data_IF_714862897636
#
_entry.id   IF_714862897636
#
_cell.length_a   1.000
_cell.length_b   1.000
_cell.length_c   1.000
_cell.angle_alpha   90.00
_cell.angle_beta   90.00
_cell.angle_gamma   90.00
#
_symmetry.space_group_name_H-M   'P 1'
#
loop_
_entity.id
_entity.type
_entity.pdbx_description
1 polymer ?
#
# COMPACT_ATOMS: atom_id res chain seq x y z
N UNK A 1 -0.57 -3.22 -10.45
CA UNK A 1 0.66 -3.88 -10.84
C UNK A 1 1.28 -4.49 -9.50
N UNK A 2 1.29 -3.60 -8.44
CA UNK A 2 2.04 -3.70 -6.56
C UNK A 2 1.38 -5.24 -6.76
N UNK A 3 -0.13 -5.49 -6.56
CA UNK A 3 -1.61 -6.54 -5.85
C UNK A 3 -0.34 -7.24 -6.72
N UNK A 4 -0.23 -7.51 -8.26
CA UNK A 4 0.02 -8.68 -8.99
C UNK A 4 1.49 -9.05 -8.07
N UNK A 5 2.44 -8.47 -8.27
CA UNK A 5 3.72 -8.76 -7.37
C UNK A 5 3.90 -9.29 -6.28
N UNK A 6 2.98 -8.94 -5.36
CA UNK A 6 2.74 -9.28 -3.82
C UNK A 6 2.45 -10.80 -4.19
N UNK A 7 1.64 -10.95 -5.06
CA UNK A 7 0.50 -12.25 -5.44
C UNK A 7 2.03 -13.26 -5.45
N UNK A 8 2.61 -12.87 -6.44
CA UNK A 8 3.47 -14.16 -7.39
C UNK A 8 4.47 -14.27 -6.11
N UNK A 9 5.28 -13.22 -5.52
CA UNK A 9 6.64 -13.17 -4.87
C UNK A 9 5.96 -14.21 -3.72
N UNK A 10 4.78 -13.74 -2.91
CA UNK A 10 4.74 -14.72 -1.54
C UNK A 10 4.01 -16.00 -1.67
N UNK A 11 3.91 -16.47 -2.83
CA UNK A 11 3.86 -17.90 -3.50
C UNK A 11 5.08 -18.34 -3.84
N UNK A 12 6.12 -17.69 -4.77
CA UNK A 12 7.00 -18.28 -5.03
C UNK A 12 8.60 -17.97 -4.23
N UNK A 13 8.93 -17.64 -3.28
CA UNK A 13 9.53 -17.23 -2.16
C UNK A 13 9.78 -18.29 -1.11
N UNK A 14 9.45 -19.34 -1.08
CA UNK A 14 9.57 -20.24 0.06
C UNK A 14 10.77 -20.32 0.93
N UNK A 15 11.65 -19.35 0.46
CA UNK A 15 12.69 -19.25 1.85
C UNK A 15 12.71 -18.22 3.04
N UNK A 16 11.69 -16.99 2.67
CA UNK A 16 10.64 -16.16 3.25
C UNK A 16 10.88 -16.58 4.28
N UNK A 17 10.61 -15.89 5.00
CA UNK A 17 10.26 -16.11 6.73
C UNK A 17 8.58 -16.07 6.72
N UNK A 18 7.93 -17.38 7.30
CA UNK A 18 6.57 -17.48 7.47
C UNK A 18 5.70 -16.21 7.57
N UNK A 19 6.26 -15.84 8.84
CA UNK A 19 5.52 -14.48 9.58
C UNK A 19 5.96 -13.15 8.20
N UNK A 20 7.03 -12.84 7.63
CA UNK A 20 6.87 -11.99 6.72
C UNK A 20 5.74 -11.41 6.22
N UNK A 21 5.83 -9.87 6.79
CA UNK A 21 4.15 -9.35 6.13
C UNK A 21 4.70 -8.33 4.66
N UNK A 22 3.13 -7.68 4.24
CA UNK A 22 3.06 -6.96 2.87
C UNK A 22 3.16 -5.37 3.47
N UNK A 23 4.26 -4.76 3.24
CA UNK A 23 4.13 -3.41 3.56
C UNK A 23 3.50 -2.61 2.64
N UNK A 24 2.46 -1.66 3.03
CA UNK A 24 1.29 -0.70 1.43
C UNK A 24 1.56 0.88 2.30
N UNK A 25 1.57 1.53 1.99
CA UNK A 25 0.75 3.31 2.01
C UNK A 25 -0.37 3.24 2.55
N UNK A 26 -1.34 3.98 3.19
CA UNK A 26 -2.38 4.00 3.88
C UNK A 26 -3.01 4.60 2.33
N UNK A 27 -2.81 5.04 1.33
CA UNK A 27 -3.59 5.59 0.10
C UNK A 27 -3.07 4.73 -1.14
N UNK A 28 -2.44 3.33 -0.45
CA UNK A 28 -2.29 2.13 -1.79
C UNK A 28 -3.56 1.19 -1.88
N UNK A 29 -4.12 1.03 -3.01
CA UNK A 29 -4.83 0.34 -3.21
C UNK A 29 -5.63 -0.62 -2.24
N UNK A 30 -6.84 -0.96 -2.23
CA UNK A 30 -7.59 -2.19 -1.30
C UNK A 30 -7.44 -3.36 -1.89
N UNK A 31 -7.08 -3.23 -2.98
CA UNK A 31 -7.07 -5.19 -3.53
C UNK A 31 -5.19 -5.21 -2.74
N UNK A 32 -4.93 -4.88 -2.45
CA UNK A 32 -3.37 -5.14 -1.71
C UNK A 32 -3.62 -5.76 -0.68
N UNK A 33 -4.73 -5.24 0.49
CA UNK A 33 -5.53 -5.93 1.46
C UNK A 33 -5.96 -6.94 1.40
N UNK A 34 -6.65 -7.21 0.27
CA UNK A 34 -7.47 -8.70 -0.47
C UNK A 34 -6.51 -9.66 -0.77
N UNK A 35 -5.16 -9.20 -1.21
CA UNK A 35 -4.68 -10.28 -2.01
C UNK A 35 -3.48 -10.62 -0.28
N UNK A 36 -3.25 -9.78 0.17
CA UNK A 36 -2.68 -9.92 1.81
C UNK A 36 -3.49 -10.93 2.57
N UNK A 37 -4.80 -10.81 2.58
CA UNK A 37 -5.81 -11.68 3.02
C UNK A 37 -5.86 -12.61 2.50
N UNK A 38 -6.07 -12.80 1.52
CA UNK A 38 -5.99 -14.60 0.42
C UNK A 38 -4.84 -15.28 0.75
N UNK A 39 -3.73 -14.71 0.95
CA UNK A 39 -2.37 -14.90 1.00
C UNK A 39 -2.15 -15.44 2.41
N UNK A 40 -3.01 -15.38 3.87
CA UNK A 40 -2.67 -15.21 5.23
C UNK A 40 -1.46 -14.77 5.48
N UNK A 41 -1.08 -13.31 4.85
CA UNK A 41 -0.20 -13.40 5.49
C UNK A 41 -0.37 -11.23 6.29
N UNK A 42 0.37 -10.60 7.12
CA UNK A 42 0.12 -10.14 8.07
C UNK A 42 0.05 -8.62 7.18
N UNK A 43 -0.93 -7.59 6.79
CA UNK A 43 -0.71 -6.18 6.59
C UNK A 43 0.44 -5.32 7.15
N UNK A 44 1.36 -4.53 6.95
CA UNK A 44 1.90 -3.24 7.21
C UNK A 44 1.86 -2.01 6.69
N UNK A 45 0.58 -1.94 7.55
CA UNK A 45 0.23 -0.46 6.86
C UNK A 45 0.43 0.89 7.21
N UNK A 46 1.32 1.48 6.62
CA UNK A 46 2.10 2.71 7.01
C UNK A 46 2.13 4.14 6.03
N UNK A 47 2.19 5.37 7.11
CA UNK A 47 2.42 7.02 6.21
C UNK A 47 2.81 6.39 4.89
N UNK A 48 2.53 7.71 3.81
CA UNK A 48 3.19 7.80 2.93
C UNK A 48 5.20 8.35 3.22
N UNK A 49 5.51 7.50 2.71
CA UNK A 49 6.85 7.65 2.67
C UNK A 49 8.36 6.13 2.77
N UNK A 50 8.56 6.32 1.76
CA UNK A 50 9.66 4.62 1.55
C UNK A 50 10.17 4.00 2.91
N UNK A 51 10.82 5.52 3.85
CA UNK A 51 11.74 5.13 4.81
C UNK A 51 10.96 4.30 5.75
N UNK A 52 9.59 4.21 6.03
CA UNK A 52 8.84 3.40 6.93
C UNK A 52 9.00 1.52 6.75
N UNK A 53 9.58 1.47 5.29
CA UNK A 53 9.74 -0.35 5.37
C UNK A 53 11.52 -0.29 5.57
N UNK A 54 11.71 0.60 5.78
CA UNK A 54 13.48 0.16 5.82
C UNK A 54 13.78 -0.81 6.31
N UNK A 55 13.66 -0.71 8.11
CA UNK A 55 13.77 -1.51 9.34
C UNK A 55 13.23 -3.15 8.91
N UNK A 56 12.10 -3.07 8.38
CA UNK A 56 11.13 -4.88 8.04
C UNK A 56 12.12 -5.26 6.86
N UNK A 57 12.12 -4.46 5.83
CA UNK A 57 12.76 -5.12 4.58
C UNK A 57 14.56 -5.57 5.01
N UNK A 58 15.22 -4.79 6.45
CA UNK A 58 16.51 -4.72 6.32
C UNK A 58 16.58 -6.08 7.31
N UNK A 59 15.80 -6.72 8.26
CA UNK A 59 15.65 -7.69 9.05
C UNK A 59 14.40 -8.91 8.60
N UNK A 60 14.08 -8.61 7.65
CA UNK A 60 13.41 -9.58 6.99
C UNK A 60 11.33 -9.69 7.26
N UNK A 61 11.60 -8.80 8.16
CA UNK A 61 9.93 -9.22 9.01
C UNK A 61 8.90 -8.66 7.52
N UNK A 62 9.60 -7.70 6.55
CA UNK A 62 8.63 -7.62 5.42
C UNK A 62 9.44 -8.47 4.42
N UNK A 63 8.57 -8.90 3.66
CA UNK A 63 8.72 -9.34 2.13
C UNK A 63 8.75 -8.77 1.29
N UNK A 64 7.83 -7.43 1.67
CA UNK A 64 7.98 -6.70 0.25
C UNK A 64 7.25 -5.44 0.83
N UNK A 65 7.83 -4.00 0.42
CA UNK A 65 7.20 -2.98 0.72
C UNK A 65 7.29 -2.09 -0.63
N UNK A 66 5.95 -1.20 -0.35
CA UNK A 66 5.70 -0.58 -1.73
C UNK A 66 4.62 0.76 -1.51
N UNK A 67 4.78 1.77 -2.45
CA UNK A 67 4.05 2.84 -2.70
C UNK A 67 3.66 2.89 -4.02
N UNK A 68 2.33 3.35 -4.28
CA UNK A 68 1.38 3.59 -5.46
C UNK A 68 2.40 4.32 -6.51
N UNK A 69 3.39 5.57 -6.08
CA UNK A 69 4.15 6.57 -6.60
C UNK A 69 5.32 5.32 -6.91
N UNK A 70 5.30 4.41 -7.60
CA UNK A 70 6.22 4.05 -8.70
C UNK A 70 7.48 3.17 -7.94
N UNK A 71 7.66 2.26 -6.67
CA UNK A 71 8.57 2.01 -6.64
C UNK A 71 8.43 0.99 -4.87
N UNK A 72 9.08 -0.07 -5.29
CA UNK A 72 8.99 -1.15 -4.65
C UNK A 72 10.28 -1.76 -4.07
N UNK A 73 10.32 -2.36 -3.20
CA UNK A 73 11.51 -3.32 -2.98
C UNK A 73 10.98 -4.30 -2.02
N UNK A 74 11.42 -5.54 -2.07
CA UNK A 74 11.45 -6.94 -1.61
C UNK A 74 12.46 -7.58 -1.21
N UNK A 75 13.03 -8.98 -0.34
CA UNK A 75 13.51 -9.64 -0.46
C UNK A 75 14.10 -10.49 -1.63
N UNK A 76 15.47 -10.57 -1.55
CA UNK A 76 15.99 -11.96 -2.42
C UNK A 76 14.91 -13.00 -1.97
N UNK A 77 15.50 -14.56 -3.18
CA UNK A 77 15.10 -15.37 -3.20
C UNK A 77 15.65 -15.85 -1.48
N UNK A 78 16.61 -15.86 -1.27
CA UNK A 78 17.04 -16.45 -0.24
C UNK A 78 16.66 -15.67 1.02
N UNK A 79 15.70 -14.55 0.93
CA UNK A 79 14.81 -13.33 2.42
C UNK A 79 15.94 -12.76 2.99
N UNK A 80 16.95 -12.66 2.29
CA UNK A 80 17.91 -11.41 2.30
C UNK A 80 17.61 -10.40 1.88
N UNK A 81 17.62 -9.03 2.61
CA UNK A 81 17.40 -7.62 1.77
C UNK A 81 18.39 -7.33 0.48
N UNK A 82 17.61 -7.04 -0.65
CA UNK A 82 18.04 -6.46 -1.74
C UNK A 82 18.38 -4.57 -1.37
N UNK A 83 17.73 -4.15 -0.80
CA UNK A 83 17.99 -2.25 -0.65
C UNK A 83 16.91 -2.42 0.37
N UNK A 84 16.57 -1.40 1.34
CA UNK A 84 16.21 -0.55 2.00
C UNK A 84 15.26 0.59 1.81
N UNK A 85 15.54 0.85 0.07
CA UNK A 85 14.66 2.01 -0.58
C UNK A 85 14.49 1.55 -2.02
N UNK A 86 13.18 2.17 -2.15
CA UNK A 86 12.53 1.78 -3.43
C UNK A 86 13.48 1.76 -4.61
N UNK A 87 13.02 0.74 -5.45
CA UNK A 87 13.87 0.16 -6.59
C UNK A 87 13.05 0.27 -8.20
N UNK A 88 13.20 1.04 -8.98
CA UNK A 88 12.11 0.68 -10.24
C UNK A 88 12.14 -0.55 -11.20
N UNK A 89 13.96 -0.91 -10.93
CA UNK A 89 14.46 -1.60 -12.23
C UNK A 89 13.88 -3.29 -11.25
N UNK A 90 13.91 -3.69 -9.68
CA UNK A 90 13.17 -4.67 -9.53
C UNK A 90 12.07 -4.87 -9.78
N UNK A 91 10.51 -3.92 -9.75
CA UNK A 91 9.85 -4.71 -10.63
C UNK A 91 9.98 -5.17 -11.85
N UNK A 92 10.21 -4.24 -12.79
CA UNK A 92 10.50 -4.23 -14.10
C UNK A 92 11.15 -5.92 -14.25
N UNK A 93 12.11 -6.62 -13.68
CA UNK A 93 12.59 -7.47 -14.06
C UNK A 93 11.52 -8.99 -13.46
N UNK A 94 10.76 -8.03 -12.64
CA UNK A 94 9.95 -9.00 -11.71
C UNK A 94 8.77 -9.30 -12.67
N UNK A 95 8.33 -8.12 -13.57
CA UNK A 95 7.23 -8.57 -14.42
C UNK A 95 7.66 -9.72 -15.38
N UNK A 96 9.14 -9.54 -15.97
CA UNK A 96 9.78 -10.48 -16.96
C UNK A 96 9.64 -12.00 -15.93
N UNK A 97 10.00 -12.25 -15.06
CA UNK A 97 10.20 -12.98 -13.97
C UNK A 97 8.55 -13.73 -14.23
N UNK A 98 7.58 -13.03 -13.79
CA UNK A 98 5.75 -13.62 -13.82
C UNK A 98 5.83 -13.94 -15.36
N UNK A 99 5.91 -13.49 -15.91
CA UNK A 99 5.59 -13.70 -17.63
C UNK A 99 6.53 -15.07 -18.10
N UNK A 100 7.80 -15.07 -18.00
CA UNK A 100 9.02 -16.25 -18.27
C UNK A 100 8.15 -17.48 -17.93
N UNK A 101 7.64 -17.81 -16.10
CA UNK A 101 7.47 -18.81 -15.31
C UNK A 101 6.00 -18.85 -15.83
N UNK A 102 5.18 -18.27 -16.06
CA UNK A 102 3.76 -18.62 -15.77
C UNK A 102 3.07 -18.26 -17.23
N UNK A 103 3.85 -17.93 -18.29
CA UNK A 103 3.45 -17.42 -20.02
C UNK A 103 2.30 -16.30 -19.66
N UNK A 104 1.73 -15.70 -18.51
CA UNK A 104 0.92 -15.09 -18.53
C UNK A 104 1.68 -13.25 -17.92
N UNK A 105 1.24 -12.06 -19.00
CA UNK A 105 2.10 -11.16 -18.73
C UNK A 105 1.40 -10.38 -17.32
N UNK A 106 1.69 -9.18 -17.12
CA UNK A 106 1.11 -8.99 -15.33
C UNK A 106 -0.11 -8.52 -15.50
N UNK A 107 -0.62 -7.99 -16.81
CA UNK A 107 -1.95 -7.54 -16.96
C UNK A 107 -2.95 -8.35 -16.91
N UNK A 108 -2.73 -9.34 -17.29
CA UNK A 108 -3.39 -11.04 -17.51
C UNK A 108 -3.79 -11.68 -15.82
N UNK A 109 -2.51 -10.92 -15.43
CA UNK A 109 -2.23 -11.90 -13.79
C UNK A 109 -3.35 -10.71 -12.91
N UNK A 110 -3.46 -9.58 -13.16
CA UNK A 110 -4.17 -8.49 -12.55
C UNK A 110 -5.95 -8.82 -13.40
N UNK A 111 -6.19 -8.99 -14.69
CA UNK A 111 -7.40 -9.54 -14.53
C UNK A 111 -8.11 -10.96 -13.31
N UNK A 112 -6.94 -11.80 -13.67
CA UNK A 112 -7.17 -12.77 -13.11
C UNK A 112 -7.83 -12.44 -11.44
N UNK A 113 -6.65 -11.48 -10.71
CA UNK A 113 -6.57 -11.48 -9.49
C UNK A 113 -8.53 -10.62 -8.52
N UNK A 114 -8.63 -9.46 -9.96
CA UNK A 114 -9.69 -8.64 -9.95
C UNK A 114 -11.40 -9.56 -10.32
N UNK A 115 -10.90 -10.72 -11.08
CA UNK A 115 -12.10 -11.52 -11.41
C UNK A 115 -11.83 -12.23 -9.39
N UNK A 116 -11.58 -12.46 -8.98
CA UNK A 116 -11.19 -13.21 -8.02
C UNK A 116 -12.20 -12.51 -6.83
N UNK A 117 -11.39 -11.29 -6.72
CA UNK A 117 -10.74 -10.54 -5.53
C UNK A 117 -12.00 -9.28 -5.52
N UNK A 118 -12.62 -8.72 -6.54
CA UNK A 118 -13.39 -7.67 -7.11
C UNK A 118 -12.09 -6.79 -7.72
N UNK A 119 -13.01 -5.97 -8.75
CA UNK A 119 -11.94 -4.88 -9.40
C UNK A 119 -12.33 -3.51 -8.43
N UNK A 120 -10.87 -3.01 -7.91
CA UNK A 120 -10.74 -1.86 -7.58
C UNK A 120 -11.19 -0.66 -7.73
N UNK A 121 -11.53 0.52 -7.83
CA UNK A 121 -11.96 1.94 -8.38
C UNK A 121 -11.27 2.66 -7.87
N UNK A 122 -10.34 3.56 -8.09
CA UNK A 122 -9.78 4.59 -7.59
C UNK A 122 -9.57 5.83 -8.72
N UNK A 123 -9.66 6.68 -7.64
CA UNK A 123 -9.67 8.14 -8.44
C UNK A 123 -8.78 9.49 -7.36
N UNK A 124 -7.90 10.02 -7.80
CA UNK A 124 -6.91 10.93 -7.26
C UNK A 124 -7.36 12.60 -7.43
N UNK A 125 -7.85 13.30 -6.43
CA UNK A 125 -8.42 14.69 -6.92
C UNK A 125 -7.32 15.31 -6.31
N UNK A 126 -6.82 16.08 -6.89
CA UNK A 126 -5.60 17.05 -6.66
C UNK A 126 -5.99 18.69 -6.42
N UNK A 127 -5.93 19.34 -5.65
CA UNK A 127 -6.16 21.10 -5.39
C UNK A 127 -5.29 21.86 -4.91
N UNK A 128 -4.62 22.85 -5.12
CA UNK A 128 -3.73 23.97 -4.96
C UNK A 128 -3.80 24.07 -3.26
N UNK A 129 -2.90 24.60 -2.46
CA UNK A 129 -3.63 24.76 -1.29
C UNK A 129 -1.96 25.81 -0.59
N UNK A 130 -2.69 26.86 0.13
CA UNK A 130 -1.50 27.66 0.66
C UNK A 130 -0.84 26.78 1.71
N UNK A 131 0.00 27.10 2.26
CA UNK A 131 1.01 27.09 3.61
C UNK A 131 -0.27 26.75 5.09
N UNK A 132 -1.03 27.33 4.79
CA UNK A 132 -1.66 27.34 6.19
C UNK A 132 -2.70 26.20 6.39
N UNK A 133 -3.52 26.42 4.58
CA UNK A 133 -4.33 24.90 4.34
C UNK A 133 -3.55 23.72 4.40
N UNK A 134 -2.40 23.37 4.11
CA UNK A 134 -1.52 22.50 4.29
C UNK A 134 -1.49 22.43 5.80
N UNK A 135 -1.21 23.49 6.63
CA UNK A 135 -0.89 23.07 8.30
C UNK A 135 -2.59 22.62 8.86
N UNK A 136 -3.09 22.93 8.36
CA UNK A 136 -4.85 23.14 9.17
C UNK A 136 -5.25 21.42 8.34
N UNK A 137 -4.99 21.24 7.59
CA UNK A 137 -5.41 19.72 6.80
C UNK A 137 -3.92 18.60 7.57
N UNK A 138 -3.30 18.83 7.50
CA UNK A 138 -2.15 18.19 8.43
C UNK A 138 -2.41 17.61 10.02
N UNK A 139 -3.13 18.53 10.50
CA UNK A 139 -3.26 18.50 12.09
C UNK A 139 -5.10 17.87 11.91
N UNK A 140 -5.78 17.66 10.87
CA UNK A 140 -7.09 17.15 11.01
C UNK A 140 -6.74 15.97 11.93
N UNK A 141 -7.80 15.82 12.70
CA UNK A 141 -8.51 15.31 13.85
C UNK A 141 -9.50 14.14 13.73
N UNK A 142 -9.44 13.14 14.24
CA UNK A 142 -10.82 12.30 14.20
C UNK A 142 -12.41 12.62 14.27
N UNK A 143 -12.38 13.32 15.49
CA UNK A 143 -13.32 14.53 15.96
C UNK A 143 -14.15 15.24 15.16
N UNK A 144 -13.22 15.72 14.65
CA UNK A 144 -13.69 16.97 13.14
C UNK A 144 -13.83 16.71 12.34
N UNK A 145 -14.74 15.23 11.84
CA UNK A 145 -15.28 14.62 11.05
C UNK A 145 -16.55 14.28 11.59
N UNK A 146 -17.41 15.50 11.44
CA UNK A 146 -19.03 14.98 11.91
C UNK A 146 -20.26 14.39 11.08
N UNK A 147 -19.47 13.64 9.64
CA UNK A 147 -20.44 12.81 8.83
C UNK A 147 -20.72 11.64 9.61
N UNK A 148 -21.40 10.78 9.77
CA UNK A 148 -21.70 8.86 9.67
C UNK A 148 -21.52 8.55 8.65
N UNK A 149 -21.76 8.71 7.57
CA UNK A 149 -21.46 7.90 6.36
C UNK A 149 -20.68 8.85 5.32
N UNK A 150 -20.41 8.00 4.05
CA UNK A 150 -19.26 8.13 3.32
C UNK A 150 -20.28 7.39 2.01
N UNK A 151 -20.41 8.65 0.86
CA UNK A 151 -20.62 7.79 -0.41
C UNK A 151 -22.20 7.03 -0.45
N UNK A 152 -22.63 6.73 1.03
CA UNK A 152 -23.90 6.76 1.49
C UNK A 152 -23.71 4.97 2.40
N UNK A 153 -22.47 4.76 2.54
CA UNK A 153 -22.84 3.53 3.55
C UNK A 153 -22.28 4.28 4.79
N UNK A 154 -22.27 3.66 5.69
CA UNK A 154 -21.79 3.84 7.19
C UNK A 154 -20.29 3.92 7.46
N UNK A 155 -19.67 5.06 8.11
CA UNK A 155 -18.40 4.60 8.47
C UNK A 155 -18.20 4.32 9.64
N UNK A 156 -16.88 3.32 8.99
CA UNK A 156 -16.27 2.14 10.68
C UNK A 156 -15.13 2.41 11.15
N UNK A 157 -14.64 3.29 10.29
CA UNK A 157 -13.23 3.67 11.05
C UNK A 157 -12.65 5.30 10.77
N UNK A 158 -12.14 6.29 11.37
CA UNK A 158 -11.21 7.06 11.02
C UNK A 158 -9.93 7.24 12.00
N UNK A 159 -9.26 7.58 11.00
CA UNK A 159 -7.18 7.04 11.04
C UNK A 159 -6.84 8.46 10.96
N UNK A 160 -6.30 8.71 11.99
CA UNK A 160 -4.95 10.17 11.74
C UNK A 160 -3.64 9.46 12.28
N UNK A 161 -3.52 8.45 12.38
CA UNK A 161 -2.25 7.63 12.60
C UNK A 161 -2.21 5.78 11.92
N UNK A 162 -1.71 5.44 11.05
CA UNK A 162 -1.16 4.32 10.74
C UNK A 162 -1.58 3.13 11.23
N UNK A 163 -1.76 2.17 10.84
CA UNK A 163 -2.21 0.90 11.42
C UNK A 163 -0.86 0.19 12.26
N UNK A 164 -0.14 -0.04 11.18
CA UNK A 164 1.26 -0.50 10.96
C UNK A 164 2.63 -0.38 11.86
N UNK A 165 2.25 0.93 11.85
CA UNK A 165 3.57 1.11 12.99
C UNK A 165 2.88 3.00 13.95
N UNK A 166 1.57 3.18 14.11
CA UNK A 166 1.43 4.47 14.84
C UNK A 166 2.15 5.55 14.43
N UNK A 167 2.29 6.03 13.33
CA UNK A 167 3.05 7.01 13.15
C UNK A 167 1.89 7.76 12.35
N UNK A 168 1.59 9.69 12.87
CA UNK A 168 0.99 10.06 12.39
C UNK A 168 0.69 10.19 10.60
N UNK A 169 -0.35 9.95 9.80
CA UNK A 169 -0.81 10.18 8.82
C UNK A 169 -0.54 11.72 7.75
N UNK A 170 -0.49 12.50 8.50
CA UNK A 170 -0.33 13.42 8.25
C UNK A 170 -1.49 14.22 7.36
N UNK A 171 -2.53 14.01 8.11
CA UNK A 171 -4.31 14.06 7.43
C UNK A 171 -5.32 13.10 7.93
N UNK A 172 -6.16 12.41 7.36
CA UNK A 172 -7.52 11.64 7.66
C UNK A 172 -7.10 10.65 6.61
N UNK A 173 -7.56 9.50 7.14
CA UNK A 173 -8.07 8.22 6.43
C UNK A 173 -9.59 7.71 6.56
N UNK A 174 -10.75 8.10 6.08
CA UNK A 174 -12.15 7.71 6.34
C UNK A 174 -12.41 7.01 5.86
N UNK A 175 -12.66 5.27 6.42
CA UNK A 175 -12.84 4.05 5.97
C UNK A 175 -14.66 3.24 6.07
N UNK A 176 -15.30 3.50 5.14
CA UNK A 176 -16.49 2.44 5.20
C UNK A 176 -16.26 0.33 4.69
N UNK A 177 -16.89 0.09 4.89
CA UNK A 177 -17.09 -1.27 4.59
C UNK A 177 -16.60 -1.74 3.09
N UNK A 178 -16.70 -1.14 2.34
CA UNK A 178 -16.25 -1.28 0.79
C UNK A 178 -15.32 -0.32 0.54
N UNK A 179 -15.26 0.52 1.08
CA UNK A 179 -14.27 1.89 0.75
C UNK A 179 -13.16 2.81 1.41
N UNK A 180 -12.73 3.68 1.14
CA UNK A 180 -12.26 4.80 1.74
C UNK A 180 -11.72 6.09 1.09
N UNK A 181 -11.73 7.37 1.99
CA UNK A 181 -11.06 8.34 1.41
C UNK A 181 -10.04 8.92 2.05
N UNK A 182 -8.68 9.12 1.59
CA UNK A 182 -7.67 9.79 2.23
C UNK A 182 -7.90 11.13 2.05
N UNK A 183 -7.50 12.13 2.73
CA UNK A 183 -7.13 13.47 2.53
C UNK A 183 -5.56 14.30 3.30
N UNK A 184 -4.92 14.28 2.87
CA UNK A 184 -3.13 15.11 3.03
C UNK A 184 -2.65 15.86 2.49
N UNK A 185 -2.30 16.72 2.90
CA UNK A 185 -1.05 17.94 2.08
C UNK A 185 0.26 16.77 1.48
N UNK A 186 0.52 17.32 0.57
CA UNK A 186 1.66 16.92 -0.34
C UNK A 186 3.03 17.45 0.17
N UNK A 187 3.99 16.48 0.40
CA UNK A 187 5.23 16.69 1.16
C UNK A 187 6.17 17.63 0.53
N UNK A 188 5.95 17.39 -0.93
CA UNK A 188 6.88 18.05 -2.27
C UNK A 188 6.52 18.98 -3.38
N UNK A 189 4.74 19.25 -2.69
CA UNK A 189 4.04 20.24 -4.11
C UNK A 189 3.40 20.76 -3.22
N UNK A 190 2.64 22.06 -3.73
CA UNK A 190 1.50 23.61 -3.18
C UNK A 190 0.45 22.39 -3.52
N UNK A 191 0.14 21.35 -3.34
CA UNK A 191 -1.06 20.81 -3.06
C UNK A 191 -1.60 20.12 -1.74
#
# INVERSE_FOLDING_TARGET
HLAVVIDYLFQHRPQWRADAAVGKTVVSSGLIDRVTARLGRRLYEVPVGFKFFADGLFDGSLGFGGEESAGASFLRKDGSVWTTDKDGLIPALLAAEITARTGRDPSKAYEALTAELGEPFATRVEAKANPQQKALLSKLAPEQVKSTELAGEPIVQILSHAPGNNQAIGGLKVMTANGWFAARPSGTEDI
#
